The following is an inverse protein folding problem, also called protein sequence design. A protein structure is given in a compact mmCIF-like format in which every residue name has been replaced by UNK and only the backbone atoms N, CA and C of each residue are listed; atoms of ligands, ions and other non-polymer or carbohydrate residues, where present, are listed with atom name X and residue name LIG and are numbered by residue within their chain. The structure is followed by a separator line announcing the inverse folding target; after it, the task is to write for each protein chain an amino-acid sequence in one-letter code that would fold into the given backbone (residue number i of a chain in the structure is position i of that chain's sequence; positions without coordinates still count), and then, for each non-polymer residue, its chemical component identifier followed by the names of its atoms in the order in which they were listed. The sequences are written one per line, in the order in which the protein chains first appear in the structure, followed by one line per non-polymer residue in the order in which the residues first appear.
data_IF_227983495488
#
_entry.id   IF_227983495488
#
_cell.length_a   1.000
_cell.length_b   1.000
_cell.length_c   1.000
_cell.angle_alpha   90.00
_cell.angle_beta   90.00
_cell.angle_gamma   90.00
#
_symmetry.space_group_name_H-M   'P 1'
#
loop_
_entity.id
_entity.type
_entity.pdbx_description
1 polymer ?
#
# COMPACT_ATOMS: atom_id res chain seq x y z
N UNK A 1 23.00 -4.90 -4.76
CA UNK A 1 22.30 -3.69 -4.83
C UNK A 1 20.68 -4.06 -4.58
N UNK A 2 20.08 -3.35 -4.06
CA UNK A 2 18.39 -3.25 -4.19
C UNK A 2 17.88 -2.00 -4.83
N UNK A 3 17.96 -2.25 -5.99
CA UNK A 3 17.07 -1.39 -6.91
C UNK A 3 15.90 -0.47 -6.18
N UNK A 4 16.30 0.63 -5.83
CA UNK A 4 14.88 1.68 -5.62
C UNK A 4 14.34 2.30 -6.15
N UNK A 5 13.17 2.47 -6.82
CA UNK A 5 12.95 3.39 -7.46
C UNK A 5 11.56 4.03 -6.83
N UNK A 6 12.36 5.35 -7.36
CA UNK A 6 11.33 6.42 -6.60
C UNK A 6 10.51 7.32 -7.97
N UNK A 7 9.54 7.54 -8.29
CA UNK A 7 8.78 8.35 -8.86
C UNK A 7 7.42 8.91 -8.59
N UNK A 8 7.38 10.15 -9.11
CA UNK A 8 5.79 10.92 -8.45
C UNK A 8 4.74 9.58 -9.42
N UNK A 9 3.24 10.53 -8.69
CA UNK A 9 1.91 9.63 -8.99
C UNK A 9 2.27 9.74 -11.03
N UNK A 10 2.50 10.78 -11.21
CA UNK A 10 2.14 11.32 -12.86
C UNK A 10 3.45 10.26 -13.59
N UNK A 11 4.45 10.38 -13.10
CA UNK A 11 5.59 9.54 -13.75
C UNK A 11 4.78 8.11 -14.09
N UNK A 12 4.15 7.28 -12.81
CA UNK A 12 4.35 5.92 -12.13
C UNK A 12 3.00 6.23 -13.58
N UNK A 13 1.62 6.48 -13.52
CA UNK A 13 0.95 6.85 -14.55
C UNK A 13 1.42 6.99 -16.24
N UNK A 14 2.31 7.68 -16.13
CA UNK A 14 2.62 8.00 -17.99
C UNK A 14 3.45 6.58 -18.31
N UNK A 15 4.38 6.00 -17.22
CA UNK A 15 4.76 4.74 -17.50
C UNK A 15 4.49 3.36 -17.59
N UNK A 16 3.25 3.75 -16.96
CA UNK A 16 2.20 2.56 -16.92
C UNK A 16 1.26 2.55 -18.39
N UNK A 17 0.81 3.62 -18.29
CA UNK A 17 0.16 3.95 -20.08
C UNK A 17 1.35 3.70 -21.38
N UNK A 18 2.21 4.30 -21.16
CA UNK A 18 3.29 3.78 -22.31
C UNK A 18 3.55 2.56 -22.40
N UNK A 19 3.67 1.53 -21.32
CA UNK A 19 4.00 0.19 -21.16
C UNK A 19 2.69 -0.82 -21.17
N UNK A 20 1.31 -0.14 -21.65
CA UNK A 20 0.26 -0.79 -22.12
C UNK A 20 -0.50 -1.76 -20.97
N UNK A 21 -0.16 -1.12 -19.91
CA UNK A 21 -0.86 -1.26 -18.47
C UNK A 21 -2.22 0.02 -18.43
N UNK A 22 -3.39 -0.08 -19.17
CA UNK A 22 -4.06 0.68 -19.07
C UNK A 22 -5.06 1.34 -18.06
N UNK A 23 -5.35 -0.14 -17.43
CA UNK A 23 -6.19 -0.35 -16.01
C UNK A 23 -5.57 0.50 -14.90
N UNK A 24 -3.98 -0.07 -15.15
CA UNK A 24 -3.50 0.20 -13.97
C UNK A 24 -3.15 1.87 -13.64
N UNK A 25 -3.00 2.47 -14.82
CA UNK A 25 -2.91 3.80 -15.14
C UNK A 25 -4.05 4.66 -14.91
N UNK A 26 -4.81 4.32 -15.13
CA UNK A 26 -6.31 4.38 -15.13
C UNK A 26 -6.60 4.15 -13.27
N UNK A 27 -6.53 3.44 -12.81
CA UNK A 27 -6.51 2.87 -11.34
C UNK A 27 -5.61 4.15 -10.82
N UNK A 28 -4.47 4.56 -11.14
CA UNK A 28 -3.86 5.34 -10.27
C UNK A 28 -4.33 6.88 -10.43
N UNK A 29 -4.62 6.85 -11.73
CA UNK A 29 -5.46 8.42 -12.21
C UNK A 29 -6.26 8.87 -11.09
N UNK A 30 -6.89 7.96 -10.76
CA UNK A 30 -8.28 8.21 -9.97
C UNK A 30 -7.62 7.54 -8.49
N UNK A 31 -6.76 7.13 -7.94
CA UNK A 31 -6.15 7.10 -6.74
C UNK A 31 -5.05 8.54 -6.43
N UNK A 32 -4.91 9.37 -7.44
CA UNK A 32 -3.67 10.22 -7.24
C UNK A 32 -5.08 11.33 -7.41
N UNK A 33 -6.20 11.30 -7.41
CA UNK A 33 -6.72 12.55 -7.92
C UNK A 33 -7.03 13.25 -8.73
N UNK A 34 -6.10 13.00 -9.95
CA UNK A 34 -5.76 13.89 -10.59
C UNK A 34 -6.91 14.21 -11.61
N UNK A 35 -6.46 15.36 -12.35
CA UNK A 35 -7.69 15.87 -13.05
C UNK A 35 -7.72 14.71 -14.19
N UNK A 36 -8.76 14.64 -15.13
CA UNK A 36 -9.11 13.59 -15.82
C UNK A 36 -9.21 14.59 -17.29
N UNK A 37 -9.38 15.55 -17.13
CA UNK A 37 -9.51 16.43 -18.50
C UNK A 37 -8.43 16.17 -20.00
N UNK A 38 -9.05 16.09 -20.64
CA UNK A 38 -7.80 15.74 -22.06
C UNK A 38 -6.51 17.24 -22.09
N UNK A 39 -7.13 18.26 -22.07
CA UNK A 39 -5.76 18.87 -21.92
C UNK A 39 -4.83 19.06 -20.98
N UNK A 40 -5.77 18.99 -19.66
CA UNK A 40 -5.05 18.75 -18.57
C UNK A 40 -3.76 17.22 -18.99
N UNK A 41 -4.57 16.33 -18.96
CA UNK A 41 -3.92 15.03 -18.58
C UNK A 41 -2.45 15.17 -20.26
N UNK A 42 -2.66 15.58 -21.24
CA UNK A 42 -2.01 16.06 -22.41
C UNK A 42 -0.88 17.05 -21.45
N UNK A 43 -1.06 18.11 -20.88
CA UNK A 43 0.05 18.94 -20.46
C UNK A 43 1.13 17.86 -19.18
N UNK A 44 0.19 17.12 -18.49
CA UNK A 44 0.82 16.38 -17.51
C UNK A 44 1.70 15.29 -18.33
N UNK A 45 1.54 14.67 -18.91
CA UNK A 45 2.06 13.54 -20.01
C UNK A 45 3.48 14.13 -21.15
N UNK A 46 3.40 15.83 -21.30
CA UNK A 46 4.59 15.94 -21.95
C UNK A 46 5.53 17.03 -20.80
N UNK A 47 4.68 17.24 -19.53
CA UNK A 47 5.78 17.88 -18.84
C UNK A 47 6.62 16.44 -17.88
N UNK A 48 5.73 15.41 -18.20
CA UNK A 48 6.48 14.26 -17.17
C UNK A 48 7.26 13.63 -18.10
N UNK A 49 7.27 12.72 -19.43
CA UNK A 49 7.98 12.89 -20.37
C UNK A 49 9.25 13.32 -20.12
N UNK A 50 9.47 14.92 -20.12
CA UNK A 50 10.73 15.44 -20.04
C UNK A 50 11.65 15.30 -18.71
N UNK A 51 10.70 15.45 -17.89
CA UNK A 51 11.09 14.05 -16.56
C UNK A 51 11.70 13.00 -16.42
N UNK A 52 10.96 12.11 -17.29
CA UNK A 52 11.39 10.77 -17.48
C UNK A 52 12.60 11.16 -18.16
N UNK A 53 12.92 11.49 -19.18
CA UNK A 53 13.95 12.24 -19.89
C UNK A 53 15.20 12.33 -19.64
N UNK A 54 14.97 13.12 -18.25
CA UNK A 54 16.21 13.92 -17.64
C UNK A 54 16.81 13.06 -16.30
N UNK A 55 15.71 12.14 -15.90
CA UNK A 55 16.00 10.79 -15.16
C UNK A 55 16.83 9.49 -15.53
N UNK A 56 16.86 9.56 -17.16
CA UNK A 56 17.62 8.72 -17.98
C UNK A 56 16.31 7.34 -17.82
N UNK A 57 15.65 7.39 -17.76
CA UNK A 57 14.41 6.00 -17.84
C UNK A 57 13.51 5.87 -19.15
N UNK A 58 13.48 7.41 -19.80
CA UNK A 58 12.93 7.63 -21.51
C UNK A 58 14.33 7.68 -22.23
N UNK A 59 14.14 6.66 -22.99
CA UNK A 59 14.93 6.53 -24.10
C UNK A 59 14.67 7.09 -25.24
N UNK A 60 15.38 8.13 -26.03
CA UNK A 60 14.61 8.85 -26.78
C UNK A 60 15.16 8.15 -28.33
N UNK A 61 15.97 7.36 -28.40
CA UNK A 61 16.41 6.35 -29.25
C UNK A 61 15.18 5.45 -29.98
N UNK A 62 14.79 5.09 -28.50
CA UNK A 62 13.81 3.84 -28.84
C UNK A 62 12.53 4.75 -28.79
N UNK A 63 11.89 6.03 -28.68
CA UNK A 63 10.99 6.78 -28.96
C UNK A 63 10.99 6.79 -30.72
N UNK A 64 12.26 7.41 -30.75
CA UNK A 64 12.53 7.50 -32.78
C UNK A 64 12.16 6.56 -33.41
N UNK A 65 12.64 5.26 -32.71
CA UNK A 65 12.13 4.07 -33.58
C UNK A 65 10.62 3.22 -33.45
N UNK A 66 9.80 4.86 -32.99
CA UNK A 66 8.55 3.96 -32.69
C UNK A 66 8.02 2.52 -31.73
N UNK A 67 9.33 2.34 -30.57
CA UNK A 67 9.30 1.00 -29.79
C UNK A 67 9.40 1.81 -28.27
N UNK A 68 9.17 0.88 -27.72
CA UNK A 68 8.68 1.69 -26.11
C UNK A 68 9.56 2.32 -25.49
N UNK A 69 9.53 3.22 -24.98
CA UNK A 69 11.14 4.26 -24.61
C UNK A 69 11.38 3.69 -23.71
N UNK A 70 10.98 3.22 -22.79
CA UNK A 70 11.31 2.77 -21.16
C UNK A 70 12.42 1.84 -21.43
N UNK A 71 13.10 1.92 -20.06
CA UNK A 71 14.57 0.91 -19.99
C UNK A 71 14.05 -0.16 -19.49
N UNK A 72 14.49 -1.40 -19.99
CA UNK A 72 13.93 -2.56 -19.83
C UNK A 72 14.05 -3.28 -18.58
N UNK A 73 14.77 -2.78 -17.67
CA UNK A 73 14.62 -2.84 -15.93
C UNK A 73 13.11 -2.38 -15.65
N UNK A 74 12.77 -1.17 -15.94
CA UNK A 74 11.32 -0.54 -15.60
C UNK A 74 10.29 -0.74 -16.35
N UNK A 75 10.53 -1.62 -17.17
CA UNK A 75 8.80 -2.48 -17.82
C UNK A 75 9.30 -3.79 -17.06
N UNK A 76 10.04 -4.59 -16.78
CA UNK A 76 9.84 -5.39 -16.04
C UNK A 76 9.71 -5.12 -14.41
N UNK A 77 9.71 -3.84 -13.86
CA UNK A 77 9.33 -3.60 -12.89
C UNK A 77 7.75 -3.43 -12.86
N UNK A 78 7.17 -3.19 -13.80
CA UNK A 78 6.21 -2.44 -14.43
C UNK A 78 4.61 -3.34 -14.65
N UNK A 79 5.63 -4.59 -14.78
CA UNK A 79 4.97 -5.96 -15.62
C UNK A 79 4.53 -6.42 -14.14
N UNK A 80 5.59 -6.75 -13.03
CA UNK A 80 5.33 -7.39 -11.91
C UNK A 80 4.13 -6.37 -10.89
N UNK A 81 4.90 -4.90 -11.06
CA UNK A 81 3.97 -4.65 -9.91
C UNK A 81 2.69 -4.03 -11.12
N UNK A 82 1.89 -4.43 -11.96
CA UNK A 82 0.57 -4.53 -12.46
C UNK A 82 0.03 -5.85 -12.13
N UNK A 83 0.91 -7.05 -12.37
CA UNK A 83 0.69 -8.42 -12.10
C UNK A 83 0.05 -9.01 -10.81
N UNK A 84 0.75 -8.05 -10.02
CA UNK A 84 0.46 -8.23 -8.60
C UNK A 84 -1.02 -8.40 -8.14
N UNK A 85 -0.95 -10.16 -7.92
CA UNK A 85 -2.57 -10.24 -7.39
C UNK A 85 -2.93 -10.49 -5.50
N UNK A 86 -1.74 -10.86 -4.60
CA UNK A 86 -1.58 -10.34 -3.74
C UNK A 86 -1.06 -9.46 -2.72
N UNK A 87 -1.69 -8.91 -1.78
CA UNK A 87 -1.04 -7.30 -1.72
C UNK A 87 -1.60 -7.68 0.14
N UNK A 88 -0.55 -7.04 0.85
CA UNK A 88 -1.11 -6.60 2.18
C UNK A 88 -1.29 -5.12 2.16
N UNK A 89 -1.84 -4.03 2.48
CA UNK A 89 -2.27 -2.58 2.43
C UNK A 89 -2.21 -2.16 3.86
N UNK A 90 -1.22 -1.14 4.33
CA UNK A 90 -1.41 -0.76 5.67
C UNK A 90 -1.41 1.22 5.34
N UNK A 91 -2.49 1.41 6.11
CA UNK A 91 -2.76 2.83 6.06
C UNK A 91 -2.08 3.81 7.47
N UNK A 92 -1.68 4.70 6.73
CA UNK A 92 -1.58 6.00 7.98
C UNK A 92 -2.17 7.76 7.88
N UNK A 93 -3.14 7.43 8.25
CA UNK A 93 -3.67 9.20 8.06
C UNK A 93 -3.36 9.93 8.20
N UNK A 94 -3.03 10.09 9.81
CA UNK A 94 -2.17 11.09 10.04
C UNK A 94 -1.13 11.93 9.50
N UNK A 95 -0.50 10.80 8.73
CA UNK A 95 1.26 11.17 8.07
C UNK A 95 0.48 10.72 6.67
N UNK A 96 -0.35 11.26 5.94
CA UNK A 96 -1.10 10.59 4.63
C UNK A 96 -0.28 9.68 4.07
N UNK A 97 0.49 8.46 4.51
CA UNK A 97 1.17 7.61 4.00
C UNK A 97 0.32 6.37 3.53
N UNK A 98 1.03 5.74 2.75
CA UNK A 98 0.44 4.12 2.54
C UNK A 98 1.47 3.36 2.67
N UNK A 99 1.33 2.23 2.98
CA UNK A 99 2.38 0.81 2.86
C UNK A 99 1.63 0.07 2.06
N UNK A 100 2.35 -0.74 0.79
CA UNK A 100 1.81 -1.91 0.60
C UNK A 100 3.03 -2.85 -0.35
N UNK A 101 2.77 -4.16 0.35
CA UNK A 101 3.83 -4.91 -0.23
C UNK A 101 2.82 -6.03 -1.14
N UNK A 102 3.70 -6.00 -2.38
CA UNK A 102 3.19 -7.11 -3.40
C UNK A 102 4.09 -8.50 -3.20
N UNK A 103 3.14 -9.47 -3.57
CA UNK A 103 3.51 -10.97 -3.29
C UNK A 103 4.18 -10.72 -4.52
N UNK A 104 5.26 -11.11 -4.93
CA UNK A 104 6.05 -11.68 -6.13
C UNK A 104 6.38 -13.22 -6.28
N UNK A 105 6.83 -13.84 -5.52
CA UNK A 105 7.17 -15.13 -5.37
C UNK A 105 7.67 -15.63 -4.10
N UNK A 106 7.60 -17.05 -3.91
CA UNK A 106 8.43 -17.86 -2.09
C UNK A 106 8.39 -16.39 -1.43
N UNK A 107 9.70 -15.95 -1.03
CA UNK A 107 10.31 -15.21 0.02
C UNK A 107 10.17 -13.53 -0.92
N UNK A 108 10.25 -13.30 -2.33
CA UNK A 108 10.61 -11.76 -2.61
C UNK A 108 8.93 -11.08 -2.70
N UNK A 109 8.87 -10.05 -2.06
CA UNK A 109 8.04 -8.90 -2.15
C UNK A 109 8.61 -7.86 -2.89
N UNK A 110 7.51 -7.11 -3.21
CA UNK A 110 7.74 -5.69 -3.76
C UNK A 110 6.97 -4.63 -2.71
N UNK A 111 8.05 -4.22 -2.07
CA UNK A 111 7.71 -3.10 -0.90
C UNK A 111 7.41 -1.88 -2.18
N UNK A 112 6.17 -0.79 -1.41
CA UNK A 112 5.51 0.23 -2.11
C UNK A 112 5.08 1.08 -1.08
N UNK A 113 5.91 2.25 -0.83
CA UNK A 113 5.47 3.74 0.00
C UNK A 113 4.97 4.29 -1.02
N UNK A 114 4.13 5.42 -0.29
CA UNK A 114 3.47 6.13 -1.03
C UNK A 114 3.37 7.53 0.66
N UNK A 115 3.65 8.65 -0.16
CA UNK A 115 4.02 9.68 0.54
C UNK A 115 2.86 10.68 0.13
N UNK A 116 1.97 11.47 0.98
CA UNK A 116 1.11 12.50 0.36
C UNK A 116 0.33 11.74 -0.72
N UNK A 117 -0.05 10.78 -0.92
CA UNK A 117 -0.41 10.24 -2.31
C UNK A 117 0.77 10.92 -3.68
N UNK A 118 1.64 10.89 -3.49
CA UNK A 118 2.42 11.92 -4.59
C UNK A 118 3.49 11.10 -4.88
N UNK A 119 4.54 11.24 -3.96
CA UNK A 119 5.57 10.33 -4.30
C UNK A 119 5.36 8.71 -3.87
N UNK A 120 5.93 7.94 -4.58
CA UNK A 120 5.98 6.17 -4.64
C UNK A 120 7.28 6.25 -4.36
N UNK A 121 7.85 5.17 -3.77
CA UNK A 121 8.68 4.73 -3.54
C UNK A 121 8.81 2.95 -3.44
N UNK A 122 9.54 1.92 -4.60
CA UNK A 122 9.18 0.91 -4.45
C UNK A 122 10.94 0.12 -4.24
N UNK A 123 11.20 -1.09 -3.51
CA UNK A 123 11.99 -1.89 -3.50
C UNK A 123 11.86 -3.18 -2.80
N UNK A 124 12.71 -4.22 -3.45
CA UNK A 124 12.46 -5.33 -3.88
C UNK A 124 12.69 -6.10 -2.44
N UNK A 125 12.22 -6.48 -1.32
CA UNK A 125 12.16 -6.98 -0.01
C UNK A 125 12.04 -8.22 0.50
N UNK A 126 12.59 -9.54 1.26
CA UNK A 126 12.06 -10.58 2.10
C UNK A 126 10.68 -10.60 2.82
N UNK A 127 10.13 -11.53 2.42
CA UNK A 127 8.80 -11.68 4.05
C UNK A 127 9.23 -11.62 5.15
N UNK A 128 10.31 -11.88 5.52
CA UNK A 128 11.23 -11.82 7.16
C UNK A 128 11.36 -10.46 7.14
N UNK A 129 11.27 -9.40 6.45
CA UNK A 129 11.43 -8.04 6.53
C UNK A 129 9.73 -7.40 6.77
N UNK A 130 8.77 -8.10 6.37
CA UNK A 130 7.48 -6.84 6.45
C UNK A 130 7.25 -6.91 7.87
N UNK A 131 7.94 -7.21 9.16
CA UNK A 131 6.90 -7.08 10.32
C UNK A 131 7.52 -5.78 10.57
N UNK A 132 8.73 -5.85 10.19
CA UNK A 132 9.60 -4.78 10.62
C UNK A 132 9.20 -3.38 9.35
N UNK A 133 9.09 -3.30 8.41
CA UNK A 133 8.68 -2.30 7.81
C UNK A 133 7.05 -1.67 8.08
N UNK A 134 6.10 -2.89 8.64
CA UNK A 134 5.02 -2.12 8.99
C UNK A 134 5.12 -1.66 10.61
N UNK A 135 6.08 -2.41 11.16
CA UNK A 135 6.47 -1.81 12.70
C UNK A 135 6.99 -0.28 12.70
N UNK A 136 7.99 -0.12 11.85
CA UNK A 136 8.39 1.14 11.04
C UNK A 136 7.77 2.62 10.49
N UNK A 137 6.54 1.77 9.79
CA UNK A 137 5.61 2.50 9.34
C UNK A 137 4.85 3.56 10.44
N UNK A 138 4.55 2.30 11.26
CA UNK A 138 3.48 3.06 12.55
C UNK A 138 4.31 3.66 13.30
N UNK A 139 5.53 3.81 13.56
CA UNK A 139 6.50 3.99 14.38
C UNK A 139 6.28 3.44 15.70
N UNK A 140 6.13 2.62 15.90
CA UNK A 140 5.48 1.68 17.19
C UNK A 140 6.60 2.03 17.97
N UNK A 141 6.48 2.75 19.21
CA UNK A 141 7.40 3.10 20.30
C UNK A 141 7.86 1.72 21.03
N UNK A 142 8.92 1.37 20.83
CA UNK A 142 8.83 -0.21 21.24
C UNK A 142 9.04 0.03 23.35
N UNK A 143 8.99 1.07 23.68
CA UNK A 143 8.77 1.33 25.36
C UNK A 143 7.27 0.68 25.92
N UNK A 144 6.54 0.08 25.07
CA UNK A 144 5.38 -1.08 25.62
C UNK A 144 6.55 -2.35 26.41
N UNK A 145 6.81 -1.76 27.47
CA UNK A 145 6.97 -3.24 28.45
C UNK A 145 5.70 -4.03 28.52
N UNK A 146 5.41 -4.75 27.49
CA UNK A 146 4.56 -5.54 27.04
C UNK A 146 5.41 -6.81 27.95
N UNK A 147 4.78 -7.15 29.00
CA UNK A 147 4.51 -8.70 29.88
C UNK A 147 4.59 -8.89 28.43
N UNK A 148 5.19 -10.71 28.37
CA UNK A 148 5.18 -10.86 27.12
C UNK A 148 3.76 -11.80 27.04
N UNK A 149 3.03 -12.24 27.59
CA UNK A 149 2.34 -12.81 27.91
C UNK A 149 0.90 -12.36 27.73
N UNK A 150 0.32 -11.41 27.53
CA UNK A 150 -0.83 -10.78 27.66
C UNK A 150 -1.26 -11.00 25.99
N UNK A 151 -2.20 -11.63 26.26
CA UNK A 151 -2.86 -12.01 25.07
C UNK A 151 -4.08 -12.23 24.92
N UNK A 152 -4.88 -11.68 23.81
CA UNK A 152 -6.67 -12.36 23.90
C UNK A 152 -7.15 -12.24 22.17
N UNK A 153 -8.13 -12.96 22.11
CA UNK A 153 -8.58 -12.79 20.29
C UNK A 153 -9.97 -12.68 20.68
N UNK A 154 -10.12 -11.65 19.27
CA UNK A 154 -11.92 -11.56 19.28
C UNK A 154 -11.94 -12.03 17.34
N UNK A 155 -13.45 -12.48 17.62
CA UNK A 155 -13.75 -12.25 16.33
C UNK A 155 -13.89 -10.86 15.47
N UNK A 156 -14.46 -10.86 14.68
CA UNK A 156 -15.18 -10.01 13.75
C UNK A 156 -16.28 -9.34 14.43
N UNK A 157 -17.27 -10.08 14.69
CA UNK A 157 -18.12 -9.56 15.18
C UNK A 157 -18.11 -9.03 16.55
N UNK A 158 -17.33 -9.57 17.40
CA UNK A 158 -17.45 -8.95 19.13
C UNK A 158 -16.10 -7.74 18.34
N UNK A 159 -15.34 -7.45 18.15
CA UNK A 159 -14.55 -6.60 17.76
C UNK A 159 -15.08 -5.17 17.25
N UNK A 160 -16.18 -5.52 16.15
CA UNK A 160 -17.48 -4.42 15.70
C UNK A 160 -18.21 -4.08 16.89
N UNK A 161 -18.72 -5.48 17.78
CA UNK A 161 -19.30 -4.88 19.06
C UNK A 161 -19.11 -3.89 19.94
N UNK A 162 -17.54 -3.56 20.10
CA UNK A 162 -17.00 -3.09 20.83
C UNK A 162 -17.26 -1.64 20.52
N UNK A 163 -17.53 -1.33 19.12
CA UNK A 163 -18.16 0.13 19.13
C UNK A 163 -19.42 0.92 20.22
N UNK A 164 -19.94 0.38 20.68
CA UNK A 164 -20.65 0.18 21.30
C UNK A 164 -20.66 -0.22 22.65
N UNK A 165 -20.02 0.91 23.72
CA UNK A 165 -19.82 0.95 25.34
C UNK A 165 -20.83 -0.25 25.68
N UNK A 166 -21.96 -0.04 25.80
CA UNK A 166 -23.00 -1.40 26.04
C UNK A 166 -22.77 -2.54 25.98
N UNK A 167 -22.26 -2.82 24.64
CA UNK A 167 -21.49 -4.17 24.39
C UNK A 167 -20.41 -4.98 25.28
N UNK A 168 -19.39 -3.70 26.06
CA UNK A 168 -18.37 -4.60 26.53
C UNK A 168 -18.89 -5.65 27.47
N UNK A 169 -19.46 -5.48 28.62
CA UNK A 169 -19.78 -6.13 29.73
C UNK A 169 -20.25 -7.53 28.73
N UNK A 170 -20.68 -7.81 28.14
CA UNK A 170 -21.45 -8.84 27.45
C UNK A 170 -20.42 -9.46 26.78
N UNK A 171 -19.61 -8.96 25.68
CA UNK A 171 -18.37 -9.53 25.31
C UNK A 171 -17.07 -10.02 25.84
N UNK A 172 -17.23 -9.85 27.08
CA UNK A 172 -16.48 -9.58 28.21
C UNK A 172 -16.31 -11.17 29.03
N UNK A 173 -17.84 -11.42 28.58
CA UNK A 173 -18.22 -13.02 29.36
C UNK A 173 -18.54 -13.78 28.22
N UNK A 174 -18.31 -13.20 27.13
CA UNK A 174 -18.39 -14.09 25.95
C UNK A 174 -16.76 -14.79 25.81
N UNK A 175 -15.91 -14.43 26.16
CA UNK A 175 -14.57 -14.40 26.34
C UNK A 175 -13.89 -15.93 27.07
N UNK A 176 -13.89 -16.78 26.28
CA UNK A 176 -12.92 -17.95 27.20
C UNK A 176 -11.98 -17.36 27.19
N UNK A 177 -10.96 -18.03 28.15
CA UNK A 177 -9.37 -17.89 28.58
C UNK A 177 -8.72 -16.36 28.67
N UNK A 178 -10.06 -15.20 28.61
CA UNK A 178 -9.25 -13.92 28.68
C UNK A 178 -8.22 -13.66 29.56
N UNK A 179 -7.02 -12.82 29.16
CA UNK A 179 -6.32 -12.28 29.86
C UNK A 179 -7.39 -10.76 30.13
N UNK A 180 -7.85 -11.00 30.77
CA UNK A 180 -8.82 -9.48 31.46
C UNK A 180 -7.48 -8.34 31.86
N UNK A 181 -6.44 -8.84 32.00
CA UNK A 181 -5.56 -7.53 31.62
C UNK A 181 -5.09 -6.92 30.22
N UNK A 182 -5.12 -7.82 29.60
CA UNK A 182 -4.50 -7.73 27.86
C UNK A 182 -6.15 -6.73 27.11
N UNK A 183 -7.05 -7.36 27.45
CA UNK A 183 -8.35 -7.01 27.40
C UNK A 183 -8.70 -5.79 27.70
N UNK A 184 -8.54 -5.28 29.30
CA UNK A 184 -8.47 -3.74 29.65
C UNK A 184 -7.85 -2.96 29.19
N UNK A 185 -6.08 -3.35 29.20
CA UNK A 185 -5.80 -2.22 27.94
C UNK A 185 -6.05 -1.59 26.87
N UNK A 186 -6.21 -2.82 26.08
CA UNK A 186 -6.79 -2.86 24.54
C UNK A 186 -8.23 -1.92 24.59
N UNK A 187 -9.08 -2.13 25.57
CA UNK A 187 -10.47 -1.25 25.30
C UNK A 187 -10.29 0.13 26.04
N UNK A 188 -9.40 0.35 27.06
CA UNK A 188 -8.63 1.79 27.26
C UNK A 188 -8.22 2.57 26.15
N UNK A 189 -7.39 2.00 25.59
CA UNK A 189 -6.60 1.98 24.27
C UNK A 189 -8.04 2.44 23.01
N UNK A 190 -8.29 1.78 22.79
CA UNK A 190 -9.70 1.50 21.77
C UNK A 190 -10.49 2.85 22.02
N UNK A 191 -11.13 2.77 23.46
CA UNK A 191 -12.12 4.57 23.78
C UNK A 191 -11.47 5.17 23.28
N UNK A 192 -10.07 5.61 23.77
CA UNK A 192 -9.29 6.81 23.88
C UNK A 192 -9.05 7.59 22.09
N UNK A 193 -8.89 6.34 21.09
CA UNK A 193 -8.45 6.31 19.99
C UNK A 193 -9.13 5.80 18.67
N UNK A 194 -10.56 5.71 19.40
CA UNK A 194 -11.37 4.96 18.33
C UNK A 194 -11.15 5.45 16.63
N UNK A 195 -11.12 6.38 16.19
CA UNK A 195 -10.91 7.55 15.48
C UNK A 195 -9.66 7.57 14.74
N UNK A 196 -8.62 7.02 15.63
CA UNK A 196 -7.63 6.75 14.81
C UNK A 196 -6.97 5.17 14.64
N UNK A 197 -8.07 4.44 14.69
CA UNK A 197 -7.50 2.97 14.13
C UNK A 197 -7.12 3.19 12.76
N UNK A 198 -5.73 2.79 12.92
CA UNK A 198 -5.48 2.36 11.36
C UNK A 198 -5.37 0.83 10.92
N UNK A 199 -5.63 0.69 9.25
CA UNK A 199 -6.03 -0.31 9.35
C UNK A 199 -5.17 -1.18 8.23
N UNK A 200 -4.55 -2.69 8.22
CA UNK A 200 -4.08 -3.30 7.74
C UNK A 200 -4.69 -4.06 7.17
N UNK A 201 -4.93 -4.80 5.67
CA UNK A 201 -5.74 -5.11 4.81
C UNK A 201 -5.07 -6.11 3.86
N UNK A 202 -5.75 -7.29 4.11
CA UNK A 202 -4.71 -8.36 3.42
C UNK A 202 -5.99 -8.82 1.75
N UNK A 203 -5.60 -8.77 0.52
CA UNK A 203 -6.42 -8.82 -0.49
C UNK A 203 -5.54 -9.52 -1.40
N UNK A 204 -6.62 -10.45 -1.86
CA UNK A 204 -6.77 -11.75 -3.28
C UNK A 204 -7.03 -10.79 -4.13
N UNK A 205 -6.21 -10.64 -5.60
CA UNK A 205 -7.48 -10.19 -6.54
C UNK A 205 -7.45 -11.92 -7.44
N UNK A 206 -8.54 -11.63 -7.78
CA UNK A 206 -9.21 -13.57 -8.40
C UNK A 206 -9.62 -13.01 -9.75
N UNK A 207 -8.60 -13.47 -10.85
CA UNK A 207 -9.30 -12.78 -12.24
C UNK A 207 -11.14 -13.49 -12.63
N UNK A 208 -11.40 -13.83 -12.06
CA UNK A 208 -13.07 -14.02 -12.07
C UNK A 208 -13.86 -13.07 -11.50
N UNK A 209 -13.94 -11.90 -12.54
CA UNK A 209 -14.85 -10.81 -12.72
C UNK A 209 -14.68 -10.22 -13.41
N UNK A 210 -14.95 -10.65 -14.93
CA UNK A 210 -15.30 -9.99 -16.35
C UNK A 210 -16.76 -9.96 -16.46
N UNK A 211 -17.67 -9.21 -15.77
CA UNK A 211 -18.51 -8.70 -16.20
C UNK A 211 -18.82 -7.64 -17.19
N UNK A 212 -18.70 -8.25 -18.63
CA UNK A 212 -19.83 -7.25 -19.47
C UNK A 212 -20.79 -6.74 -18.93
#
# INVERSE_FOLDING_TARGET
MENTFTFTAEELIVMLSVAGFDEEAKSSVENASISTGTKELEVMFKSTIARLKMKGIWDKEKEEQEINPLADEVISFLEIYANTRFLIRATHEEQKALLIFHYIDFDKWLYHYVEENSIQRFTFISEKNIPNHIKNFYNFQTNWTTDSNLSFSLTDHQFDSLKKPKNVKKIKSELEGLDLEAFSVFQKGLIAQWDKTENISVFYINEKNNYF
#
